data_IF_940590609833
#
_entry.id   IF_940590609833
#
_cell.length_a   1.000
_cell.length_b   1.000
_cell.length_c   1.000
_cell.angle_alpha   90.00
_cell.angle_beta   90.00
_cell.angle_gamma   90.00
#
_symmetry.space_group_name_H-M   'P 1'
#
loop_
_entity.id
_entity.type
_entity.pdbx_description
1 polymer ?
#
# COMPACT_ATOMS: atom_id res chain seq x y z
N UNK A 1 32.48 -2.86 16.55
CA UNK A 1 32.04 -1.34 16.53
C UNK A 1 30.50 -1.20 16.66
N UNK A 2 29.64 -1.53 17.29
CA UNK A 2 28.71 -2.10 17.27
C UNK A 2 27.75 -0.39 17.74
N UNK A 3 27.43 0.40 16.46
CA UNK A 3 27.24 1.17 16.80
C UNK A 3 25.20 1.28 16.38
N UNK A 4 24.63 1.14 17.58
CA UNK A 4 23.29 0.79 17.17
C UNK A 4 22.51 1.39 18.53
N UNK A 5 23.31 2.47 19.54
CA UNK A 5 22.39 3.35 20.29
C UNK A 5 22.10 4.75 19.83
N UNK A 6 22.16 4.91 18.24
CA UNK A 6 21.74 6.00 18.21
C UNK A 6 20.62 6.24 17.14
N UNK A 7 20.43 5.23 16.04
CA UNK A 7 19.54 5.21 15.50
C UNK A 7 18.50 4.61 15.17
N UNK A 8 17.48 5.21 16.58
CA UNK A 8 16.30 4.17 16.86
C UNK A 8 14.97 4.68 16.40
N UNK A 9 14.79 4.72 15.10
CA UNK A 9 13.68 4.89 14.52
C UNK A 9 12.30 4.76 15.14
N UNK A 10 12.73 3.14 15.70
CA UNK A 10 11.16 2.62 16.27
C UNK A 10 10.78 2.99 17.81
N UNK A 11 11.63 4.19 18.65
CA UNK A 11 11.78 4.83 19.46
C UNK A 11 10.74 6.15 19.40
N UNK A 12 11.83 6.44 18.29
CA UNK A 12 11.14 7.91 18.31
C UNK A 12 9.94 7.53 17.71
N UNK A 13 9.42 7.10 17.33
CA UNK A 13 8.15 6.31 16.49
C UNK A 13 6.64 6.03 17.87
N UNK A 14 7.71 5.29 18.98
CA UNK A 14 6.53 4.79 20.16
C UNK A 14 6.74 6.19 20.69
N UNK A 15 7.13 6.80 20.95
CA UNK A 15 6.70 8.19 21.38
C UNK A 15 6.24 8.92 20.86
N UNK A 16 6.14 9.00 19.44
CA UNK A 16 5.06 9.98 18.58
C UNK A 16 6.12 11.05 18.00
N UNK A 17 7.63 11.05 18.14
CA UNK A 17 8.06 11.72 17.96
C UNK A 17 8.20 12.08 16.43
N UNK A 18 7.77 13.21 16.00
CA UNK A 18 7.39 13.79 14.45
C UNK A 18 8.56 14.00 14.32
N UNK A 19 9.09 15.05 14.71
CA UNK A 19 10.16 15.89 14.42
C UNK A 19 11.52 15.06 14.18
N UNK A 20 11.53 14.03 15.15
CA UNK A 20 12.52 13.40 15.08
C UNK A 20 13.44 12.00 14.13
N UNK A 21 11.40 11.62 13.88
CA UNK A 21 11.14 10.46 12.95
C UNK A 21 11.88 11.29 11.22
N UNK A 22 11.39 12.19 10.87
CA UNK A 22 11.58 12.85 10.13
C UNK A 22 13.20 13.29 9.59
N UNK A 23 13.74 13.61 11.39
CA UNK A 23 15.33 13.79 11.50
C UNK A 23 15.98 12.61 10.54
N UNK A 24 15.39 11.54 11.38
CA UNK A 24 16.02 10.29 11.17
C UNK A 24 16.03 9.34 9.61
N UNK A 25 14.77 10.13 8.90
CA UNK A 25 14.40 9.44 7.50
C UNK A 25 15.09 10.20 6.70
N UNK A 26 15.03 11.76 7.00
CA UNK A 26 15.63 12.72 6.04
C UNK A 26 17.22 12.99 6.11
N UNK A 27 17.83 12.86 7.38
CA UNK A 27 19.58 13.07 7.70
C UNK A 27 20.05 12.21 7.87
N UNK A 28 19.70 11.38 8.70
CA UNK A 28 20.58 10.01 9.05
C UNK A 28 20.40 9.08 8.46
N UNK A 29 19.63 8.73 6.96
CA UNK A 29 19.23 7.74 6.14
C UNK A 29 18.66 6.09 6.73
N UNK A 30 18.32 5.92 7.72
CA UNK A 30 16.95 5.56 8.23
C UNK A 30 15.53 5.45 7.04
N UNK A 31 15.20 4.17 6.75
CA UNK A 31 13.78 4.74 6.49
C UNK A 31 12.53 3.87 7.26
N UNK A 32 11.38 4.39 6.59
CA UNK A 32 10.04 3.95 7.51
C UNK A 32 9.79 2.35 7.39
N UNK A 33 10.23 1.45 6.81
CA UNK A 33 10.65 0.25 6.46
C UNK A 33 11.71 -0.71 7.79
N UNK A 34 12.19 0.53 8.58
CA UNK A 34 13.67 -0.40 8.83
C UNK A 34 12.82 -1.11 9.94
N UNK A 35 13.80 -2.60 10.17
CA UNK A 35 13.17 -3.49 11.63
C UNK A 35 14.19 -2.71 12.48
N UNK A 36 13.30 -2.84 13.75
CA UNK A 36 14.19 -3.00 14.46
C UNK A 36 14.92 -4.30 15.12
N UNK A 37 15.59 -4.66 16.38
CA UNK A 37 16.22 -5.74 16.58
C UNK A 37 15.23 -6.89 16.88
N UNK A 38 13.51 -6.52 17.18
CA UNK A 38 12.40 -7.41 16.79
C UNK A 38 11.84 -7.21 16.04
N UNK A 39 12.32 -7.24 14.98
CA UNK A 39 11.86 -7.25 13.72
C UNK A 39 10.75 -5.99 13.29
N UNK A 40 10.19 -5.24 14.71
CA UNK A 40 8.80 -4.36 14.80
C UNK A 40 9.51 -3.07 13.51
N UNK A 41 8.67 -2.26 12.74
CA UNK A 41 8.88 -1.55 12.17
C UNK A 41 8.76 -0.20 13.05
N UNK A 42 9.23 0.41 12.74
CA UNK A 42 8.30 2.15 12.85
C UNK A 42 6.37 2.64 12.92
N UNK A 43 5.97 1.96 11.85
CA UNK A 43 4.53 1.32 11.78
C UNK A 43 3.90 0.83 12.67
N UNK A 44 4.35 -0.45 13.68
CA UNK A 44 4.23 -1.16 14.53
C UNK A 44 4.16 -0.37 15.28
N UNK A 45 4.73 0.60 15.87
CA UNK A 45 5.05 1.52 16.91
C UNK A 45 4.18 2.54 17.15
N UNK A 46 4.07 2.98 16.04
CA UNK A 46 3.03 4.03 15.39
C UNK A 46 1.21 3.82 15.51
N UNK A 47 1.28 2.51 15.15
CA UNK A 47 0.10 2.24 14.98
C UNK A 47 -0.41 1.46 16.60
N UNK A 48 0.52 0.87 17.55
CA UNK A 48 0.12 0.68 18.65
C UNK A 48 -0.05 1.98 19.62
N UNK A 49 0.65 3.03 19.38
CA UNK A 49 0.62 4.22 20.20
C UNK A 49 -0.74 5.23 19.75
N UNK A 50 -0.82 4.51 18.66
CA UNK A 50 -2.55 5.46 17.66
C UNK A 50 -1.55 7.14 17.34
N UNK A 51 -0.70 7.02 17.11
CA UNK A 51 0.16 8.32 16.33
C UNK A 51 -0.36 8.48 15.09
N UNK A 52 -1.59 8.72 14.36
CA UNK A 52 -1.91 8.95 13.10
C UNK A 52 -0.90 9.92 12.16
N UNK A 53 -0.51 10.93 12.81
CA UNK A 53 -0.06 12.33 12.43
C UNK A 53 1.27 11.49 11.62
N UNK A 54 1.89 10.39 12.34
CA UNK A 54 2.79 9.90 12.68
C UNK A 54 2.51 8.56 11.11
N UNK A 55 1.76 7.84 11.30
CA UNK A 55 1.55 6.94 10.50
C UNK A 55 1.70 7.48 8.75
N UNK A 56 0.69 9.17 8.80
CA UNK A 56 0.21 9.84 7.79
C UNK A 56 1.71 9.58 7.15
N UNK A 57 3.02 10.58 8.04
CA UNK A 57 4.17 10.77 7.41
C UNK A 57 4.66 9.67 6.85
N UNK A 58 4.90 8.25 7.37
CA UNK A 58 5.35 7.07 7.35
C UNK A 58 5.12 6.63 6.39
N UNK A 59 4.03 6.31 5.97
CA UNK A 59 3.28 6.31 4.43
C UNK A 59 3.65 7.52 3.35
N UNK A 60 3.02 8.73 3.41
CA UNK A 60 3.89 9.31 2.41
C UNK A 60 5.54 9.46 1.86
N UNK A 61 6.00 8.59 3.49
CA UNK A 61 7.59 8.73 2.80
C UNK A 61 8.18 7.07 2.41
N UNK A 62 6.69 6.57 1.43
CA UNK A 62 7.34 5.71 1.10
C UNK A 62 7.16 4.10 2.39
N UNK A 63 6.47 4.23 3.08
CA UNK A 63 6.34 3.41 4.68
C UNK A 63 5.28 2.30 3.63
N UNK A 64 5.43 0.91 4.06
CA UNK A 64 4.99 0.12 3.58
C UNK A 64 3.89 -0.72 4.94
N UNK A 65 2.22 -0.83 4.93
CA UNK A 65 1.68 -1.34 5.80
C UNK A 65 1.85 -2.25 5.74
N UNK A 66 2.08 -3.66 5.00
CA UNK A 66 2.31 -4.82 5.21
C UNK A 66 3.43 -5.68 5.58
N UNK A 67 4.38 -4.74 6.00
CA UNK A 67 5.93 -5.32 6.57
C UNK A 67 5.41 -5.80 7.79
N UNK A 68 5.57 -7.23 7.76
CA UNK A 68 5.54 -8.16 9.20
C UNK A 68 6.65 -8.77 10.32
N UNK A 69 6.36 -8.34 11.07
CA UNK A 69 7.75 -8.83 12.53
C UNK A 69 7.88 -10.11 12.33
N UNK A 70 8.48 -11.19 13.51
CA UNK A 70 8.85 -12.38 12.90
C UNK A 70 7.64 -13.34 13.59
N UNK A 71 6.92 -12.94 13.91
CA UNK A 71 5.36 -13.72 13.95
C UNK A 71 4.62 -13.06 12.94
N UNK A 72 5.01 -12.98 11.45
CA UNK A 72 4.29 -12.67 10.63
C UNK A 72 2.84 -11.83 10.93
N UNK A 73 2.96 -10.41 11.72
CA UNK A 73 2.09 -9.81 12.37
C UNK A 73 2.30 -8.85 11.27
N UNK A 74 1.30 -7.95 11.30
CA UNK A 74 1.82 -7.03 10.30
C UNK A 74 1.30 -5.57 11.61
N UNK A 75 1.12 -3.97 10.82
CA UNK A 75 0.77 -3.21 11.98
C UNK A 75 -0.51 -3.18 12.20
N UNK A 76 -1.31 -3.95 11.53
CA UNK A 76 -2.65 -3.98 11.82
C UNK A 76 -3.17 -4.77 13.08
N UNK A 77 -1.87 -5.69 13.30
CA UNK A 77 -2.11 -6.71 14.85
C UNK A 77 -2.03 -5.82 15.62
N UNK A 78 -1.34 -4.68 15.76
CA UNK A 78 -1.08 -4.09 17.27
C UNK A 78 -1.71 -2.77 17.05
N UNK A 79 -2.95 -2.62 16.52
CA UNK A 79 -3.83 -1.28 16.38
C UNK A 79 -4.32 -0.91 18.03
N UNK A 80 -4.24 -0.02 18.53
CA UNK A 80 -4.71 0.32 19.89
C UNK A 80 -6.31 0.72 19.57
N UNK A 81 -6.76 1.25 18.38
CA UNK A 81 -7.51 2.16 17.88
C UNK A 81 -8.34 1.75 16.82
N UNK A 82 -9.54 1.80 16.53
CA UNK A 82 -10.54 1.49 15.44
C UNK A 82 -10.25 2.94 14.83
N UNK A 83 -10.33 4.21 14.75
CA UNK A 83 -9.63 5.27 14.05
C UNK A 83 -8.09 4.67 13.47
N UNK A 84 -7.45 3.90 14.08
CA UNK A 84 -5.53 4.09 13.41
C UNK A 84 -6.55 2.62 12.46
N UNK A 85 -6.75 1.66 12.73
CA UNK A 85 -7.06 0.16 11.58
C UNK A 85 -8.34 0.78 10.30
N UNK A 86 -8.64 1.93 10.89
CA UNK A 86 -9.31 2.36 9.77
C UNK A 86 -8.40 2.83 8.64
N UNK A 87 -7.58 3.83 9.26
CA UNK A 87 -6.93 4.67 8.92
C UNK A 87 -5.44 3.87 8.26
N UNK A 88 -5.67 2.54 8.32
CA UNK A 88 -3.91 1.74 8.24
C UNK A 88 -4.84 1.10 6.71
N UNK A 89 -5.93 0.61 6.89
CA UNK A 89 -6.85 -0.30 5.83
C UNK A 89 -7.14 0.72 5.00
N UNK A 90 -7.73 2.11 5.00
CA UNK A 90 -8.03 3.30 3.97
C UNK A 90 -6.57 3.09 3.18
N UNK A 91 -5.44 2.98 4.10
CA UNK A 91 -3.83 2.99 2.99
C UNK A 91 -3.30 1.82 2.85
N UNK A 92 -4.23 0.73 2.41
CA UNK A 92 -3.58 -0.18 2.25
C UNK A 92 -2.82 -1.57 3.01
N UNK A 93 -3.22 -1.19 3.78
CA UNK A 93 -2.98 -2.41 4.90
C UNK A 93 -4.00 -3.46 4.63
N UNK A 94 -3.74 -4.92 4.57
CA UNK A 94 -4.75 -6.24 4.25
C UNK A 94 -5.07 -6.70 5.41
N UNK A 95 -6.39 -6.31 5.51
CA UNK A 95 -7.45 -6.89 7.20
C UNK A 95 -7.49 -8.51 6.58
N UNK A 96 -7.12 -9.09 5.70
CA UNK A 96 -7.37 -10.61 5.51
C UNK A 96 -5.81 -11.39 6.24
N UNK A 97 -5.01 -10.43 6.03
CA UNK A 97 -3.61 -10.91 6.31
C UNK A 97 -3.63 -11.85 7.79
N UNK A 98 -2.59 -13.11 7.55
CA UNK A 98 -2.43 -14.12 8.83
C UNK A 98 -1.12 -14.40 9.03
N UNK A 99 -0.62 -14.26 10.46
CA UNK A 99 0.24 -14.47 11.22
C UNK A 99 0.87 -15.47 11.34
N UNK A 100 1.43 -15.71 11.56
CA UNK A 100 2.50 -17.41 11.55
C UNK A 100 1.36 -18.30 12.73
N UNK A 101 0.67 -17.92 13.38
CA UNK A 101 -0.97 -19.03 13.53
C UNK A 101 -1.85 -18.79 13.49
N UNK A 102 -2.12 -18.52 11.76
CA UNK A 102 -2.74 -18.45 11.10
C UNK A 102 -4.11 -18.12 11.13
N UNK A 103 -4.05 -17.14 12.49
CA UNK A 103 -5.18 -15.78 12.86
C UNK A 103 -4.93 -14.85 12.06
N UNK A 104 -5.80 -14.23 11.35
CA UNK A 104 -5.89 -12.49 11.32
C UNK A 104 -5.93 -11.80 12.37
N UNK A 105 -5.42 -10.11 11.86
CA UNK A 105 -5.80 -9.35 13.42
C UNK A 105 -6.84 -9.16 13.96
N UNK A 106 -8.05 -9.42 12.96
CA UNK A 106 -9.47 -8.99 13.32
C UNK A 106 -9.82 -10.40 14.50
N UNK A 107 -9.09 -11.70 14.30
CA UNK A 107 -9.65 -12.62 15.67
C UNK A 107 -8.66 -12.55 16.89
N UNK A 108 -7.15 -12.20 16.34
CA UNK A 108 -6.29 -11.92 17.62
C UNK A 108 -6.94 -10.62 18.55
N UNK A 109 -7.77 -9.24 18.10
CA UNK A 109 -8.09 -8.09 18.86
C UNK A 109 -9.25 -8.59 19.35
N UNK A 110 -9.85 -9.74 19.10
CA UNK A 110 -11.16 -9.98 19.61
C UNK A 110 -11.36 -9.76 21.17
N UNK A 111 -10.53 -10.06 21.71
CA UNK A 111 -10.35 -9.85 23.31
C UNK A 111 -9.81 -8.89 23.23
N UNK A 112 -8.74 -8.01 23.44
CA UNK A 112 -8.35 -6.56 23.53
C UNK A 112 -9.42 -5.44 23.26
N UNK A 113 -9.90 -5.57 21.91
CA UNK A 113 -10.09 -4.84 21.09
C UNK A 113 -11.74 -5.11 20.19
N UNK A 114 -12.54 -5.74 20.65
CA UNK A 114 -13.85 -6.22 19.95
C UNK A 114 -14.28 -5.00 18.66
N UNK A 115 -14.61 -3.61 19.01
CA UNK A 115 -14.69 -2.90 17.84
C UNK A 115 -13.45 -3.23 16.60
N UNK A 116 -12.71 -2.83 16.93
CA UNK A 116 -11.54 -3.10 16.03
C UNK A 116 -11.89 -4.45 15.34
N UNK A 117 -12.03 -5.79 16.05
CA UNK A 117 -12.08 -7.14 15.47
C UNK A 117 -13.57 -7.00 15.00
N UNK A 118 -14.70 -6.83 14.93
CA UNK A 118 -15.84 -6.33 14.35
C UNK A 118 -15.31 -5.58 13.26
N UNK A 119 -15.12 -4.63 13.12
CA UNK A 119 -14.17 -3.60 11.86
C UNK A 119 -14.07 -4.39 10.80
N UNK A 120 -12.67 -5.32 11.26
CA UNK A 120 -11.53 -6.26 10.40
C UNK A 120 -12.74 -7.56 10.26
N UNK A 121 -13.66 -8.16 11.18
CA UNK A 121 -14.05 -9.15 10.83
C UNK A 121 -14.88 -8.74 9.51
N UNK A 122 -16.05 -7.63 9.77
CA UNK A 122 -16.56 -6.84 8.95
C UNK A 122 -16.16 -7.29 7.34
N UNK A 123 -15.06 -6.78 7.07
CA UNK A 123 -14.07 -6.48 6.21
C UNK A 123 -13.69 -8.31 5.15
N UNK A 124 -13.23 -8.97 6.37
CA UNK A 124 -12.69 -10.54 5.76
C UNK A 124 -13.97 -10.97 5.16
N UNK A 125 -15.44 -10.83 5.86
CA UNK A 125 -16.66 -11.68 6.65
C UNK A 125 -17.23 -11.58 5.14
N UNK A 126 -16.84 -10.88 4.16
CA UNK A 126 -17.69 -10.59 2.44
C UNK A 126 -16.62 -11.57 1.65
N UNK A 127 -15.27 -12.00 1.74
CA UNK A 127 -15.00 -12.73 1.09
C UNK A 127 -14.46 -14.53 2.15
N UNK A 128 -15.24 -14.75 3.11
CA UNK A 128 -14.58 -16.03 3.65
C UNK A 128 -16.11 -17.07 3.97
N UNK A 129 -16.78 -17.58 2.28
CA UNK A 129 -17.03 -19.10 2.63
C UNK A 129 -15.74 -19.87 2.03
N UNK A 130 -14.50 -19.61 2.21
CA UNK A 130 -13.17 -20.42 1.64
C UNK A 130 -13.27 -21.74 2.68
N UNK A 131 -13.87 -22.18 3.12
CA UNK A 131 -12.85 -23.82 3.66
C UNK A 131 -12.06 -24.03 3.22
N UNK A 132 -10.67 -24.67 3.86
CA UNK A 132 -9.56 -25.71 2.91
C UNK A 132 -8.49 -24.91 2.66
N UNK A 133 -7.60 -25.36 3.42
CA UNK A 133 -6.90 -26.40 3.42
C UNK A 133 -6.57 -26.95 2.06
N UNK A 134 -5.23 -26.39 1.53
CA UNK A 134 -4.55 -27.15 0.58
C UNK A 134 -4.16 -25.82 -0.42
N UNK A 135 -2.58 -25.55 -0.90
CA UNK A 135 -2.34 -25.57 -2.28
C UNK A 135 -2.13 -24.46 -3.27
N UNK A 136 -0.83 -24.13 -3.12
CA UNK A 136 -0.26 -23.19 -4.31
C UNK A 136 -1.12 -23.74 -5.73
N UNK A 137 -1.43 -22.39 -5.92
CA UNK A 137 -1.87 -22.19 -7.26
C UNK A 137 -2.14 -21.21 -7.58
N UNK A 138 -1.68 -20.34 -9.18
CA UNK A 138 -2.02 -19.73 -9.18
C UNK A 138 -3.55 -19.30 -10.08
N UNK A 139 -3.48 -17.39 -9.77
CA UNK A 139 -5.14 -16.99 -9.94
C UNK A 139 -4.97 -15.98 -10.70
N UNK A 140 -4.39 -15.89 -12.08
CA UNK A 140 -4.87 -14.81 -13.26
C UNK A 140 -6.30 -14.49 -12.75
N UNK A 141 -6.80 -13.43 -12.92
CA UNK A 141 -7.95 -12.51 -13.36
C UNK A 141 -9.10 -12.73 -12.65
N UNK A 142 -9.44 -11.70 -11.69
CA UNK A 142 -10.58 -10.93 -11.90
C UNK A 142 -10.48 -9.66 -10.68
N UNK A 143 -9.99 -8.66 -10.94
CA UNK A 143 -9.70 -7.26 -9.99
C UNK A 143 -11.47 -6.71 -10.00
N UNK A 144 -11.67 -7.04 -8.39
CA UNK A 144 -13.13 -7.17 -7.45
C UNK A 144 -13.57 -5.66 -8.56
N UNK A 145 -14.94 -5.18 -8.65
CA UNK A 145 -15.34 -4.20 -9.34
C UNK A 145 -14.92 -3.06 -7.76
N UNK A 146 -15.11 -3.74 -6.82
CA UNK A 146 -15.09 -3.06 -5.24
C UNK A 146 -13.78 -2.47 -5.54
N UNK A 147 -12.53 -2.93 -5.91
CA UNK A 147 -10.81 -2.73 -5.51
C UNK A 147 -10.67 -1.40 -6.87
N UNK A 148 -11.10 -1.59 -7.76
CA UNK A 148 -11.36 -1.03 -8.78
C UNK A 148 -11.92 0.61 -8.56
N UNK A 149 -13.47 0.34 -8.01
CA UNK A 149 -14.56 1.80 -7.56
C UNK A 149 -13.73 2.54 -6.37
N UNK A 150 -13.07 1.51 -5.06
CA UNK A 150 -12.03 2.76 -3.93
C UNK A 150 -10.89 3.09 -4.77
N UNK A 151 -10.56 2.38 -5.41
CA UNK A 151 -9.02 2.74 -6.41
C UNK A 151 -9.60 4.21 -6.93
N UNK A 152 -10.37 4.22 -7.88
CA UNK A 152 -10.61 5.12 -8.35
C UNK A 152 -11.95 6.06 -7.85
N UNK A 153 -12.16 5.96 -7.17
CA UNK A 153 -12.54 7.09 -5.15
C UNK A 153 -11.90 7.32 -5.07
N UNK A 154 -10.94 6.91 -4.29
CA UNK A 154 -9.78 7.50 -3.57
C UNK A 154 -8.75 8.58 -4.47
N UNK A 155 -8.48 7.92 -5.67
CA UNK A 155 -8.07 9.03 -6.48
C UNK A 155 -8.68 9.75 -7.19
N UNK A 156 -9.69 9.86 -7.59
CA UNK A 156 -10.85 11.08 -7.76
C UNK A 156 -11.19 11.84 -6.68
N UNK A 157 -11.23 11.34 -5.79
CA UNK A 157 -10.83 12.20 -4.42
C UNK A 157 -9.62 13.47 -4.21
N UNK A 158 -8.52 12.22 -3.82
CA UNK A 158 -7.40 13.32 -3.74
C UNK A 158 -6.87 14.12 -5.04
N UNK A 159 -7.43 14.19 -6.05
CA UNK A 159 -7.50 14.85 -7.47
C UNK A 159 -8.59 16.18 -6.92
N UNK A 160 -9.50 16.00 -6.30
CA UNK A 160 -10.33 17.12 -6.35
C UNK A 160 -9.57 17.80 -5.66
N UNK A 161 -9.31 17.19 -4.29
CA UNK A 161 -8.80 17.84 -3.31
C UNK A 161 -7.72 18.96 -3.59
N UNK A 162 -6.57 18.15 -4.16
CA UNK A 162 -5.56 18.67 -5.04
C UNK A 162 -5.74 20.15 -5.49
N UNK A 163 -6.22 19.62 -6.78
CA UNK A 163 -7.14 20.49 -7.42
C UNK A 163 -8.00 22.21 -6.94
N UNK A 164 -8.46 21.49 -5.58
CA UNK A 164 -9.29 22.77 -4.87
C UNK A 164 -8.02 23.59 -3.91
N UNK A 165 -7.17 23.01 -3.71
CA UNK A 165 -6.19 23.55 -2.86
C UNK A 165 -5.07 24.76 -4.09
N UNK A 166 -5.20 24.20 -5.07
CA UNK A 166 -4.35 25.01 -6.53
C UNK A 166 -5.43 25.95 -6.85
N UNK A 167 -6.45 25.93 -6.77
CA UNK A 167 -7.33 26.63 -7.05
C UNK A 167 -7.58 27.96 -6.08
N UNK A 168 -7.45 27.52 -5.01
CA UNK A 168 -7.73 28.45 -3.64
C UNK A 168 -6.20 29.34 -3.50
N UNK A 169 -5.29 28.78 -3.83
CA UNK A 169 -3.61 29.37 -3.61
C UNK A 169 -3.64 30.49 -4.90
N UNK A 170 -3.90 29.72 -6.26
CA UNK A 170 -4.04 30.54 -7.69
C UNK A 170 -4.57 32.06 -7.51
N UNK A 171 -5.82 31.73 -6.81
CA UNK A 171 -6.91 32.69 -6.31
C UNK A 171 -6.43 33.65 -5.45
N UNK A 172 -5.68 33.52 -4.90
CA UNK A 172 -4.55 34.14 -3.24
C UNK A 172 -3.82 34.74 -4.14
N UNK A 173 -3.14 34.26 -5.12
CA UNK A 173 -1.71 34.77 -5.72
C UNK A 173 -1.77 35.34 -7.44
N UNK A 174 -3.75 35.34 -7.54
CA UNK A 174 -3.67 36.20 -9.01
C UNK A 174 -3.35 35.38 -10.28
N UNK A 175 -2.96 34.53 -9.80
CA UNK A 175 -2.32 33.50 -10.81
C UNK A 175 -3.08 32.14 -11.53
N UNK A 176 -3.12 32.51 -12.85
CA UNK A 176 -3.82 31.69 -13.88
C UNK A 176 -3.72 30.02 -13.44
N UNK A 177 -4.56 29.25 -12.72
CA UNK A 177 -4.30 27.48 -12.45
C UNK A 177 -4.23 26.50 -13.51
N UNK A 178 -4.31 27.37 -14.39
CA UNK A 178 -4.40 25.95 -15.92
C UNK A 178 -3.07 25.10 -16.03
N UNK A 179 -1.77 25.78 -15.44
CA UNK A 179 -0.53 25.14 -15.72
C UNK A 179 -0.36 24.25 -14.77
N UNK A 180 -1.13 24.88 -13.25
CA UNK A 180 -0.56 23.58 -12.66
C UNK A 180 -1.50 22.89 -11.92
N UNK A 181 -2.88 22.85 -12.88
CA UNK A 181 -4.06 21.83 -12.79
C UNK A 181 -3.57 20.63 -13.97
N UNK A 182 -3.23 21.35 -14.64
CA UNK A 182 -2.28 21.00 -15.71
C UNK A 182 -1.45 19.12 -15.23
N UNK A 183 -0.39 19.93 -14.43
CA UNK A 183 0.22 19.36 -14.20
C UNK A 183 -0.23 18.03 -12.85
N UNK A 184 -0.58 18.24 -12.36
CA UNK A 184 -1.74 17.62 -11.50
C UNK A 184 -2.59 16.07 -11.88
N UNK A 185 -3.03 16.87 -12.77
CA UNK A 185 -3.88 15.87 -13.88
C UNK A 185 -2.93 15.09 -14.54
N UNK A 186 -1.87 15.45 -14.98
CA UNK A 186 -1.16 14.82 -15.73
C UNK A 186 -0.07 14.22 -14.62
N UNK A 187 0.28 14.31 -13.54
CA UNK A 187 0.46 13.14 -12.23
C UNK A 187 -0.88 11.97 -12.17
N UNK A 188 -2.17 12.52 -12.10
CA UNK A 188 -3.00 11.33 -12.20
C UNK A 188 -3.11 10.68 -12.86
N UNK A 189 -3.03 11.00 -14.07
CA UNK A 189 -2.89 9.91 -15.37
C UNK A 189 -1.96 9.12 -15.07
N UNK A 190 -0.85 9.26 -14.63
CA UNK A 190 0.64 8.60 -14.93
C UNK A 190 0.30 7.46 -13.61
N UNK A 191 -0.02 7.84 -12.69
CA UNK A 191 0.05 7.05 -11.47
C UNK A 191 -1.34 5.83 -11.81
N UNK A 192 -2.45 6.63 -12.83
CA UNK A 192 -3.35 5.48 -13.35
C UNK A 192 -2.87 4.08 -14.14
N UNK A 193 -1.58 4.82 -15.14
CA UNK A 193 -1.18 4.32 -16.31
C UNK A 193 -0.30 3.08 -15.71
N UNK A 194 0.53 4.00 -14.20
CA UNK A 194 1.30 2.77 -13.73
C UNK A 194 0.43 1.58 -12.79
N UNK A 195 -0.47 2.06 -12.55
CA UNK A 195 -1.29 0.46 -12.23
C UNK A 195 -1.66 -0.40 -13.25
N UNK A 196 -1.90 -0.09 -14.87
CA UNK A 196 -1.97 -0.70 -15.92
C UNK A 196 -0.94 -1.74 -16.41
N UNK A 197 0.31 -0.82 -15.88
CA UNK A 197 1.56 -1.14 -16.58
C UNK A 197 2.05 -2.37 -15.60
N UNK A 198 1.87 -2.47 -14.27
CA UNK A 198 2.28 -3.41 -13.57
C UNK A 198 1.61 -4.54 -13.68
N UNK A 199 0.68 -4.73 -14.35
CA UNK A 199 -0.40 -5.95 -14.76
C UNK A 199 -0.65 -6.21 -16.24
N UNK A 200 0.64 -5.50 -17.32
CA UNK A 200 0.35 -6.33 -18.41
C UNK A 200 2.16 -6.45 -18.81
N UNK A 201 2.84 -7.47 -18.43
CA UNK A 201 3.62 -7.68 -19.17
C UNK A 201 3.49 -9.26 -19.33
N UNK A 202 2.95 -9.66 -20.34
CA UNK A 202 3.36 -11.36 -21.01
C UNK A 202 2.22 -11.39 -22.26
N UNK A 203 2.19 -11.12 -23.07
CA UNK A 203 2.12 -11.77 -24.30
C UNK A 203 1.65 -11.18 -25.81
N UNK A 204 3.08 -10.38 -26.08
CA UNK A 204 3.53 -9.97 -27.66
C UNK A 204 4.09 -11.00 -27.93
N UNK A 205 2.48 -11.73 -28.81
CA UNK A 205 3.04 -12.55 -29.59
C UNK A 205 2.05 -12.47 -31.03
N UNK A 206 2.19 -11.44 -31.52
CA UNK A 206 1.64 -11.57 -33.05
C UNK A 206 2.05 -12.25 -34.20
N UNK A 207 1.95 -12.99 -34.11
CA UNK A 207 1.98 -13.98 -35.22
C UNK A 207 0.55 -14.10 -36.09
N UNK A 208 -0.13 -12.99 -36.93
CA UNK A 208 -0.92 -12.78 -37.80
C UNK A 208 -0.34 -13.19 -39.00
N UNK A 209 -0.55 -14.10 -39.72
CA UNK A 209 -0.35 -14.93 -41.35
C UNK A 209 -0.37 -13.93 -42.11
N UNK A 210 0.51 -14.48 -43.84
CA UNK A 210 0.26 -14.13 -44.90
C UNK A 210 1.61 -15.19 -45.29
N UNK A 211 0.98 -16.19 -46.22
CA UNK A 211 0.50 -16.05 -47.43
C UNK A 211 1.94 -16.47 -48.63
N UNK A 212 2.18 -17.38 -48.79
CA UNK A 212 1.81 -17.37 -50.16
C UNK A 212 2.87 -18.72 -50.93
N UNK A 213 2.09 -19.24 -52.10
CA UNK A 213 2.78 -20.14 -52.56
C UNK A 213 3.52 -20.71 -53.16
N UNK A 214 4.15 -21.74 -54.22
CA UNK A 214 4.36 -21.78 -54.81
C UNK A 214 5.29 -21.82 -55.91
N UNK A 215 6.93 -22.14 -55.67
CA UNK A 215 7.80 -22.33 -57.00
C UNK A 215 9.19 -23.13 -56.42
N UNK A 216 9.23 -24.34 -57.83
CA UNK A 216 10.20 -24.63 -58.52
C UNK A 216 11.75 -25.17 -57.83
N UNK A 217 11.82 -26.12 -57.95
CA UNK A 217 13.02 -26.52 -58.47
C UNK A 217 14.59 -26.36 -57.99
N UNK A 218 15.59 -27.44 -57.82
CA UNK A 218 16.36 -28.11 -58.54
C UNK A 218 16.74 -29.38 -57.61
N UNK A 219 16.74 -30.95 -57.86
CA UNK A 219 17.79 -31.39 -58.36
C UNK A 219 19.15 -30.76 -58.07
N UNK A 220 20.64 -31.76 -57.41
CA UNK A 220 21.05 -33.19 -57.68
C UNK A 220 21.59 -33.65 -56.52
N UNK A 221 21.95 -34.86 -56.47
CA UNK A 221 22.28 -36.38 -56.45
C UNK A 221 22.39 -37.02 -55.99
#
# INVERSE_FOLDING_TARGET
MVQESGKNLWVAASDGDLERVQYLIENEGCTPNDKDSNSYTPMHAAASYAHIPLLTYLLTSGGNPNITDDDNETPLFVVESLEVAQFLVGNGADPAWKNSEGATAGEQLEEEAPEVAAYLNGLTGLGGQIDEAAEVGDTSGDISQLALDNFTATQTSALMEEAQRIMEQCAAEGVEPDERLREVVERAVRDGMAFGQATGEGEEGEVASQGDASSKRAREE
#
